data_IF_418142683505
#
_entry.id   IF_418142683505
#
_cell.length_a   1.000
_cell.length_b   1.000
_cell.length_c   1.000
_cell.angle_alpha   90.00
_cell.angle_beta   90.00
_cell.angle_gamma   90.00
#
_symmetry.space_group_name_H-M   'P 1'
#
loop_
_entity.id
_entity.type
_entity.pdbx_description
1 polymer ?
#
# COMPACT_ATOMS: atom_id res chain seq x y z
N UNK A 1 -22.03 -48.45 -5.16
CA UNK A 1 -20.61 -48.68 -5.94
C UNK A 1 -19.96 -48.36 -7.28
N UNK A 2 -19.82 -46.97 -7.61
CA UNK A 2 -19.07 -46.73 -8.80
C UNK A 2 -17.64 -46.33 -8.93
N UNK A 3 -16.85 -47.02 -9.03
CA UNK A 3 -15.09 -46.44 -8.90
C UNK A 3 -15.07 -45.26 -10.26
N UNK A 4 -14.40 -44.25 -9.69
CA UNK A 4 -14.55 -43.29 -11.16
C UNK A 4 -12.88 -42.98 -11.10
N UNK A 5 -12.04 -43.91 -12.13
CA UNK A 5 -10.83 -44.06 -12.46
C UNK A 5 -10.67 -42.56 -13.07
N UNK A 6 -9.51 -42.18 -12.92
CA UNK A 6 -8.83 -40.96 -13.26
C UNK A 6 -7.82 -41.49 -13.89
N UNK A 7 -7.41 -40.60 -15.49
CA UNK A 7 -6.05 -40.78 -15.92
C UNK A 7 -5.28 -39.65 -15.88
N UNK A 8 -3.72 -40.63 -15.42
CA UNK A 8 -2.62 -39.80 -14.92
C UNK A 8 -2.22 -39.13 -16.18
N UNK A 9 -2.28 -38.38 -16.50
CA UNK A 9 -1.29 -37.77 -17.59
C UNK A 9 -0.19 -37.31 -17.43
N UNK A 10 0.76 -37.86 -18.03
CA UNK A 10 2.25 -37.59 -17.70
C UNK A 10 2.42 -36.76 -19.23
N UNK A 11 3.29 -35.26 -18.33
CA UNK A 11 3.59 -34.76 -19.42
C UNK A 11 5.38 -34.27 -19.04
N UNK A 12 6.04 -34.90 -20.17
CA UNK A 12 7.47 -34.78 -20.93
C UNK A 12 7.93 -34.00 -21.23
N UNK A 13 9.15 -33.30 -20.24
CA UNK A 13 9.73 -32.65 -20.02
C UNK A 13 10.78 -32.45 -20.90
N UNK A 14 10.57 -31.25 -21.93
CA UNK A 14 11.68 -31.12 -23.34
C UNK A 14 12.79 -30.16 -22.55
N UNK A 15 13.82 -30.63 -22.73
CA UNK A 15 14.77 -29.81 -22.42
C UNK A 15 15.74 -29.34 -23.61
N UNK A 16 15.68 -27.47 -23.89
CA UNK A 16 15.91 -26.81 -24.86
C UNK A 16 17.71 -26.38 -24.42
N UNK A 17 18.72 -26.12 -25.64
CA UNK A 17 20.20 -25.89 -25.42
C UNK A 17 20.40 -24.58 -25.21
N UNK A 18 21.16 -24.43 -24.59
CA UNK A 18 22.14 -22.99 -24.27
C UNK A 18 22.38 -22.40 -25.39
N UNK A 19 22.15 -21.17 -25.85
CA UNK A 19 22.89 -20.34 -27.07
C UNK A 19 23.86 -19.13 -26.34
N UNK A 20 25.16 -18.76 -26.81
CA UNK A 20 25.90 -18.42 -26.04
C UNK A 20 25.97 -17.06 -26.70
N UNK A 21 26.49 -15.96 -25.94
CA UNK A 21 27.72 -15.20 -26.31
C UNK A 21 26.83 -14.01 -27.14
N UNK A 22 27.29 -12.82 -26.61
CA UNK A 22 27.61 -11.29 -27.25
C UNK A 22 28.10 -10.47 -26.45
N UNK A 23 29.20 -10.11 -26.18
CA UNK A 23 30.27 -9.09 -25.61
C UNK A 23 30.13 -8.06 -25.88
N UNK A 24 29.54 -6.73 -25.13
CA UNK A 24 29.52 -5.33 -25.96
C UNK A 24 30.86 -4.79 -24.73
N UNK A 25 31.70 -4.46 -25.27
CA UNK A 25 32.67 -3.47 -24.87
C UNK A 25 32.11 -2.26 -24.61
N UNK A 26 32.72 -1.57 -23.60
CA UNK A 26 32.57 0.08 -23.18
C UNK A 26 33.23 1.14 -24.34
N UNK A 27 32.08 1.49 -24.41
CA UNK A 27 32.57 2.83 -25.48
C UNK A 27 33.09 3.85 -24.14
N UNK A 28 34.26 4.47 -24.82
CA UNK A 28 34.59 5.77 -24.25
C UNK A 28 33.77 7.09 -24.63
N UNK A 29 33.29 7.65 -23.40
CA UNK A 29 32.90 8.91 -23.51
C UNK A 29 34.01 10.14 -23.61
N UNK A 30 34.52 11.00 -24.67
CA UNK A 30 34.75 11.79 -24.89
C UNK A 30 35.28 12.86 -24.28
N UNK A 31 36.19 13.63 -23.17
CA UNK A 31 35.74 14.79 -22.00
C UNK A 31 36.08 16.15 -23.27
N UNK A 32 34.97 17.09 -22.47
CA UNK A 32 35.06 18.23 -23.10
C UNK A 32 36.11 19.24 -22.81
N UNK A 33 36.84 19.71 -23.49
CA UNK A 33 37.88 20.82 -23.00
C UNK A 33 37.55 22.06 -21.58
N UNK A 34 38.29 21.91 -20.94
CA UNK A 34 38.49 23.04 -20.38
C UNK A 34 39.12 24.56 -20.63
N UNK A 35 37.90 25.69 -20.53
CA UNK A 35 38.78 26.93 -20.70
C UNK A 35 37.66 27.63 -20.64
N UNK A 36 37.26 28.73 -19.55
CA UNK A 36 36.83 30.04 -19.69
C UNK A 36 36.79 30.61 -18.10
N UNK A 37 38.03 31.01 -18.01
CA UNK A 37 38.58 32.19 -16.03
C UNK A 37 37.46 33.23 -16.53
N UNK A 38 36.67 33.15 -15.32
CA UNK A 38 35.48 34.40 -14.67
C UNK A 38 36.57 35.25 -13.78
N UNK A 39 36.88 36.33 -14.03
CA UNK A 39 37.52 37.14 -13.02
C UNK A 39 37.26 37.15 -11.43
N UNK A 40 37.58 37.41 -10.08
CA UNK A 40 37.00 37.36 -9.11
C UNK A 40 36.11 39.11 -8.75
N UNK A 41 35.03 38.76 -8.18
CA UNK A 41 34.34 39.99 -7.94
C UNK A 41 34.23 40.59 -6.26
N UNK A 42 35.30 41.55 -5.99
CA UNK A 42 35.15 41.88 -4.81
C UNK A 42 33.95 42.49 -3.49
N UNK A 43 34.40 42.06 -2.50
CA UNK A 43 32.87 42.40 -1.99
C UNK A 43 33.30 43.78 -1.31
N UNK A 44 32.16 44.59 -1.10
CA UNK A 44 32.34 45.75 -0.60
C UNK A 44 32.24 45.59 1.60
N UNK A 45 33.58 45.95 1.61
CA UNK A 45 33.70 46.28 3.07
C UNK A 45 33.02 47.24 3.89
N UNK A 46 32.23 46.69 5.04
CA UNK A 46 31.70 47.85 6.15
C UNK A 46 30.04 47.36 6.83
N UNK A 47 30.52 47.30 7.72
CA UNK A 47 29.23 46.78 8.77
C UNK A 47 29.15 46.51 9.78
N UNK A 48 29.58 47.04 10.99
CA UNK A 48 30.19 46.46 12.58
C UNK A 48 29.58 45.41 13.15
N UNK A 49 30.28 44.86 13.51
CA UNK A 49 30.04 43.44 14.58
C UNK A 49 28.81 43.83 15.39
N UNK A 50 27.48 43.14 15.86
CA UNK A 50 27.05 43.23 17.17
C UNK A 50 27.29 41.70 18.12
N UNK A 51 27.55 41.87 19.04
CA UNK A 51 28.10 40.40 19.30
C UNK A 51 26.36 39.63 19.55
N UNK A 52 25.36 38.78 18.97
CA UNK A 52 24.47 38.11 19.20
C UNK A 52 24.46 37.29 20.09
N UNK A 53 23.82 36.96 21.22
CA UNK A 53 23.39 35.78 22.17
C UNK A 53 23.42 34.77 21.73
N UNK A 54 23.90 33.52 22.58
CA UNK A 54 23.42 32.11 21.55
C UNK A 54 22.28 32.09 21.98
N UNK A 55 21.63 32.03 20.91
CA UNK A 55 20.07 30.83 20.94
C UNK A 55 20.18 29.81 21.69
N UNK A 56 19.65 29.38 22.64
CA UNK A 56 19.23 28.48 23.09
C UNK A 56 18.54 26.92 22.45
N UNK A 57 19.12 26.20 21.93
CA UNK A 57 19.20 25.16 20.85
C UNK A 57 17.50 24.68 21.02
N UNK A 58 16.50 25.03 19.85
CA UNK A 58 15.03 24.45 20.62
C UNK A 58 15.57 23.20 19.99
N UNK A 59 15.59 21.77 21.38
CA UNK A 59 15.28 21.05 20.52
C UNK A 59 14.02 20.57 19.88
N UNK A 60 13.62 20.44 18.59
CA UNK A 60 12.47 20.02 17.60
C UNK A 60 12.00 18.83 18.48
N UNK A 61 11.18 19.29 19.28
CA UNK A 61 10.20 18.41 19.67
C UNK A 61 9.54 17.08 18.64
N UNK A 62 9.95 15.96 18.71
CA UNK A 62 9.72 14.74 17.45
C UNK A 62 7.71 15.38 17.35
N UNK A 63 7.30 15.94 16.23
CA UNK A 63 6.15 15.80 16.03
C UNK A 63 4.88 14.75 16.75
N UNK A 64 4.24 14.86 17.40
CA UNK A 64 3.34 13.66 18.05
C UNK A 64 2.88 12.88 16.99
N UNK A 65 3.06 11.39 17.26
CA UNK A 65 2.61 10.18 16.61
C UNK A 65 1.73 11.13 15.44
N UNK A 66 1.30 11.02 14.12
CA UNK A 66 0.21 11.46 13.55
C UNK A 66 -0.97 10.49 13.86
N UNK A 67 -2.54 10.96 14.46
CA UNK A 67 -3.43 10.20 14.74
C UNK A 67 -3.88 9.20 13.01
N UNK A 68 -4.06 8.22 13.19
CA UNK A 68 -4.34 7.58 11.74
C UNK A 68 -5.38 8.37 11.15
N UNK A 69 -5.29 9.13 9.54
CA UNK A 69 -6.50 9.49 9.35
C UNK A 69 -7.94 8.32 9.40
N UNK A 70 -8.85 9.13 10.00
CA UNK A 70 -10.18 8.57 9.19
C UNK A 70 -10.24 8.14 7.85
N UNK A 71 -10.81 6.84 7.34
CA UNK A 71 -11.41 5.85 6.38
C UNK A 71 -12.27 5.67 6.09
N UNK A 72 -13.00 7.03 5.85
CA UNK A 72 -14.39 7.17 5.48
C UNK A 72 -14.34 6.80 4.28
N UNK A 73 -15.40 6.63 3.36
CA UNK A 73 -15.92 6.21 2.32
C UNK A 73 -17.24 7.67 1.84
N UNK A 74 -17.07 8.23 1.01
CA UNK A 74 -18.07 8.92 0.69
C UNK A 74 -18.84 8.80 -0.78
N UNK A 75 -18.50 7.86 -1.33
CA UNK A 75 -19.08 7.25 -2.77
C UNK A 75 -19.62 5.96 -2.47
N UNK A 76 -19.73 5.50 -3.74
CA UNK A 76 -21.48 4.76 -3.69
C UNK A 76 -19.98 3.04 -3.76
N UNK A 77 -18.88 3.18 -3.89
CA UNK A 77 -18.02 2.12 -3.99
C UNK A 77 -16.28 2.79 -3.44
N UNK A 78 -15.44 1.90 -3.09
CA UNK A 78 -14.05 2.18 -2.63
C UNK A 78 -13.39 1.50 -2.63
N UNK A 79 -12.27 2.01 -2.95
CA UNK A 79 -10.59 0.79 -3.20
C UNK A 79 -10.13 1.26 -2.06
N UNK A 80 -8.83 0.23 -1.34
CA UNK A 80 -7.51 0.67 -0.86
C UNK A 80 -6.94 0.15 -1.53
N UNK A 81 -5.81 0.49 -1.63
CA UNK A 81 -4.49 -0.58 -2.50
C UNK A 81 -3.24 -0.86 -1.08
N UNK A 82 -2.65 -1.78 -1.35
CA UNK A 82 -1.76 -2.22 -0.15
C UNK A 82 -0.60 -2.92 -1.00
N UNK A 83 0.48 -2.22 -0.65
CA UNK A 83 1.49 -3.13 -1.36
C UNK A 83 2.48 -3.48 -0.11
N UNK A 84 2.01 -5.02 -0.22
CA UNK A 84 3.02 -5.80 0.90
C UNK A 84 4.22 -6.20 0.68
N UNK A 85 5.15 -6.35 1.17
CA UNK A 85 6.22 -7.46 0.89
C UNK A 85 6.20 -8.42 0.91
N UNK A 86 7.06 -8.94 0.36
CA UNK A 86 7.22 -10.28 -0.15
C UNK A 86 6.95 -11.79 0.81
N UNK A 87 8.05 -11.35 1.79
CA UNK A 87 8.56 -12.06 3.48
C UNK A 87 7.41 -12.09 4.21
N UNK A 88 6.20 -11.00 4.10
CA UNK A 88 5.33 -10.29 5.22
C UNK A 88 3.22 -10.59 4.40
N UNK A 89 2.94 -11.11 3.38
CA UNK A 89 2.28 -11.64 3.32
C UNK A 89 1.61 -12.83 3.87
N UNK A 90 2.03 -13.44 4.70
CA UNK A 90 0.97 -14.38 5.71
C UNK A 90 0.73 -13.45 7.01
N UNK A 91 1.66 -12.80 7.45
CA UNK A 91 1.51 -12.11 8.54
C UNK A 91 0.34 -10.90 8.01
N UNK A 92 0.11 -10.07 6.97
CA UNK A 92 -0.79 -9.20 6.70
C UNK A 92 -2.13 -10.24 6.60
N UNK A 93 -1.99 -11.62 6.07
CA UNK A 93 -3.23 -12.51 5.74
C UNK A 93 -3.60 -13.10 7.38
N UNK A 94 -2.76 -13.09 8.35
CA UNK A 94 -3.47 -13.36 9.54
C UNK A 94 -4.20 -11.63 10.45
N UNK A 95 -3.04 -10.98 9.68
CA UNK A 95 -4.14 -9.83 10.20
C UNK A 95 -5.74 -9.90 9.23
N UNK A 96 -5.77 -9.59 8.44
CA UNK A 96 -6.85 -9.72 7.86
C UNK A 96 -8.05 -10.64 8.08
N UNK A 97 -7.58 -12.12 8.72
CA UNK A 97 -8.50 -12.95 9.08
C UNK A 97 -8.64 -12.76 10.62
N UNK A 98 -8.25 -11.89 11.48
CA UNK A 98 -8.43 -11.12 12.32
C UNK A 98 -9.42 -10.25 12.48
N UNK A 99 -9.00 -9.33 11.44
CA UNK A 99 -10.34 -8.35 10.87
C UNK A 99 -11.27 -8.52 10.72
N UNK A 100 -11.61 -9.83 9.96
CA UNK A 100 -12.83 -10.39 9.69
C UNK A 100 -13.38 -10.92 10.74
N UNK A 101 -12.34 -11.36 11.34
CA UNK A 101 -13.58 -12.03 12.95
C UNK A 101 -14.02 -10.86 13.87
N UNK A 102 -13.41 -10.01 13.67
CA UNK A 102 -13.88 -8.71 14.86
C UNK A 102 -14.76 -7.97 13.86
N UNK A 103 -15.20 -8.43 12.61
CA UNK A 103 -16.02 -7.62 12.18
C UNK A 103 -17.35 -8.40 12.37
N UNK A 104 -16.83 -10.03 11.84
CA UNK A 104 -18.21 -11.02 12.05
C UNK A 104 -18.90 -11.12 13.22
N UNK A 105 -17.79 -10.67 14.62
CA UNK A 105 -18.47 -11.02 15.84
C UNK A 105 -18.93 -9.89 17.03
N UNK A 106 -18.60 -8.79 15.92
CA UNK A 106 -19.23 -7.36 16.60
C UNK A 106 -20.65 -7.55 16.91
N UNK A 107 -21.02 -6.50 18.03
CA UNK A 107 -22.58 -6.45 18.25
C UNK A 107 -23.14 -5.35 17.69
N UNK A 108 -22.21 -4.59 16.99
CA UNK A 108 -22.67 -3.19 16.16
C UNK A 108 -23.07 -3.49 14.99
N UNK A 109 -24.13 -3.86 14.13
CA UNK A 109 -24.95 -3.76 12.82
C UNK A 109 -24.29 -3.21 11.82
N UNK A 110 -23.73 -1.66 11.99
CA UNK A 110 -22.79 -1.53 10.68
C UNK A 110 -21.80 -1.74 10.97
N UNK A 111 -21.09 -2.72 11.47
CA UNK A 111 -19.53 -3.42 11.71
C UNK A 111 -19.94 -5.09 10.54
N UNK A 112 -21.08 -5.62 11.31
CA UNK A 112 -21.63 -6.68 10.53
C UNK A 112 -21.73 -6.33 9.41
N UNK A 113 -22.39 -5.09 8.70
CA UNK A 113 -22.43 -4.60 7.74
C UNK A 113 -21.51 -4.30 6.52
N UNK A 114 -20.54 -3.65 7.31
CA UNK A 114 -19.30 -3.65 6.77
C UNK A 114 -18.66 -4.84 6.34
N UNK A 115 -18.79 -6.15 6.96
CA UNK A 115 -18.29 -7.37 6.53
C UNK A 115 -18.72 -8.01 4.96
N UNK A 116 -20.31 -7.33 5.06
CA UNK A 116 -20.71 -8.08 3.61
C UNK A 116 -20.44 -7.42 2.47
N UNK A 117 -19.93 -5.73 2.50
CA UNK A 117 -19.26 -5.15 1.30
C UNK A 117 -17.67 -5.13 1.15
N UNK A 118 -16.62 -5.43 2.36
CA UNK A 118 -15.55 -5.16 2.28
C UNK A 118 -15.03 -6.81 1.58
N UNK A 119 -14.32 -6.90 0.72
CA UNK A 119 -13.52 -8.12 0.02
C UNK A 119 -12.08 -7.39 0.21
N UNK A 120 -11.44 -8.73 0.24
CA UNK A 120 -9.93 -8.16 0.10
C UNK A 120 -9.82 -9.21 -1.21
N UNK A 121 -8.85 -8.86 -1.94
CA UNK A 121 -8.30 -9.63 -3.18
C UNK A 121 -6.78 -9.29 -3.31
N UNK A 122 -5.93 -10.73 -3.63
CA UNK A 122 -4.89 -10.42 -3.77
C UNK A 122 -4.27 -10.61 -5.35
N UNK A 123 -3.37 -9.76 -5.64
CA UNK A 123 -2.62 -9.92 -6.96
C UNK A 123 -2.09 -11.06 -7.05
N UNK A 124 -2.16 -11.55 -8.45
CA UNK A 124 -1.43 -12.98 -8.49
C UNK A 124 -0.32 -12.79 -8.93
N UNK A 125 0.36 -11.79 -9.80
CA UNK A 125 0.46 -11.27 -10.31
C UNK A 125 1.82 -10.08 -9.29
N UNK A 126 3.48 -10.33 -9.06
CA UNK A 126 4.00 -9.83 -8.35
C UNK A 126 4.14 -8.38 -8.66
N UNK A 127 3.59 -7.01 -8.29
CA UNK A 127 3.48 -5.61 -7.81
C UNK A 127 5.14 -4.92 -8.63
N UNK A 128 5.37 -3.63 -8.05
CA UNK A 128 6.41 -2.79 -8.16
C UNK A 128 7.36 -3.12 -7.17
N UNK A 129 8.62 -3.31 -7.48
CA UNK A 129 9.57 -3.87 -6.61
C UNK A 129 9.15 -5.42 -6.15
N UNK A 130 8.77 -6.25 -6.90
CA UNK A 130 8.77 -7.62 -6.63
C UNK A 130 7.66 -7.80 -5.06
N UNK A 131 7.23 -6.79 -4.75
CA UNK A 131 6.00 -6.78 -3.67
C UNK A 131 4.15 -7.35 -4.36
N UNK A 132 3.79 -8.04 -3.73
CA UNK A 132 2.74 -8.42 -3.67
C UNK A 132 1.03 -7.06 -3.45
N UNK A 133 0.39 -6.81 -4.54
CA UNK A 133 -0.90 -5.90 -4.16
C UNK A 133 -1.92 -6.52 -3.61
N UNK A 134 -2.30 -6.29 -2.32
CA UNK A 134 -4.25 -6.22 -2.09
C UNK A 134 -4.49 -5.29 -2.20
N UNK A 135 -5.94 -5.48 -2.98
CA UNK A 135 -6.92 -4.86 -2.68
C UNK A 135 -8.21 -5.04 -1.96
N UNK A 136 -8.30 -4.02 -1.31
CA UNK A 136 -9.69 -3.54 -0.33
C UNK A 136 -10.53 -3.23 -1.42
N UNK A 137 -11.67 -4.09 -2.03
CA UNK A 137 -13.08 -3.06 -2.25
C UNK A 137 -14.26 -3.05 -1.54
N UNK A 138 -14.95 -2.57 -2.02
CA UNK A 138 -16.18 -1.55 -0.55
C UNK A 138 -16.99 -1.44 -1.69
N UNK A 139 -18.11 -2.23 -1.66
CA UNK A 139 -19.23 -2.12 -2.35
C UNK A 139 -20.80 -2.32 -2.01
N UNK A 140 -21.73 -1.73 -1.91
CA UNK A 140 -21.63 -0.32 -1.47
C UNK A 140 -20.72 -0.13 -0.20
N UNK A 141 -19.59 0.48 0.00
CA UNK A 141 -19.29 1.14 1.77
C UNK A 141 -20.27 1.74 2.68
N UNK A 142 -20.14 1.37 3.81
CA UNK A 142 -20.83 1.85 4.82
C UNK A 142 -20.67 3.53 4.91
N UNK A 143 -21.36 4.32 4.52
CA UNK A 143 -21.96 5.21 4.84
C UNK A 143 -21.27 5.87 6.40
N UNK A 144 -20.42 6.88 6.44
CA UNK A 144 -19.95 7.81 7.97
C UNK A 144 -19.07 6.30 9.04
N UNK A 145 -18.91 5.36 8.39
CA UNK A 145 -18.19 4.12 8.87
C UNK A 145 -16.49 4.63 8.68
N UNK A 146 -16.06 4.35 9.71
CA UNK A 146 -14.61 4.40 10.01
C UNK A 146 -13.76 2.53 9.59
N UNK A 147 -13.40 2.53 8.58
CA UNK A 147 -13.00 1.24 7.81
C UNK A 147 -11.03 1.32 8.59
N UNK A 148 -10.96 1.89 9.49
CA UNK A 148 -9.73 2.18 9.88
C UNK A 148 -9.22 0.48 11.01
N UNK A 149 -8.32 -0.18 10.74
CA UNK A 149 -8.04 -1.32 11.06
C UNK A 149 -7.71 -1.33 12.44
N UNK A 150 -7.37 -0.06 13.21
CA UNK A 150 -6.85 -0.25 14.52
C UNK A 150 -8.28 -0.15 15.38
N UNK A 151 -9.38 0.89 14.93
CA UNK A 151 -10.43 1.05 15.28
C UNK A 151 -11.20 -0.33 15.33
N UNK A 152 -11.16 -1.24 14.48
CA UNK A 152 -12.30 -2.21 14.03
C UNK A 152 -11.36 -3.18 15.36
N UNK A 153 -10.05 -3.63 15.12
CA UNK A 153 -9.43 -4.56 15.74
C UNK A 153 -9.75 -4.08 17.62
N UNK A 154 -9.31 -2.99 17.94
CA UNK A 154 -9.17 -2.67 19.14
C UNK A 154 -10.26 -3.30 19.87
N UNK A 155 -12.20 -2.49 19.01
CA UNK A 155 -13.23 -2.80 19.67
C UNK A 155 -13.28 -4.50 20.03
N UNK A 156 -12.75 -5.11 19.12
CA UNK A 156 -13.06 -6.44 19.38
C UNK A 156 -11.41 -7.18 19.92
N UNK A 157 -10.42 -7.03 20.02
CA UNK A 157 -9.13 -7.19 20.54
C UNK A 157 -8.44 -6.90 20.99
N UNK A 158 -9.05 -5.81 22.48
CA UNK A 158 -8.09 -4.81 23.01
C UNK A 158 -6.65 -5.28 23.43
N UNK A 159 -6.78 -6.19 23.99
CA UNK A 159 -5.36 -7.09 24.55
C UNK A 159 -3.93 -7.74 23.47
N UNK A 160 -4.83 -7.58 22.40
CA UNK A 160 -4.16 -8.18 21.50
C UNK A 160 -3.42 -6.96 20.13
N UNK A 161 -3.94 -5.48 20.87
CA UNK A 161 -4.11 -4.95 19.63
C UNK A 161 -2.91 -4.39 18.85
N UNK A 162 -1.85 -4.18 20.13
CA UNK A 162 -0.27 -3.33 19.95
C UNK A 162 0.29 -4.75 19.05
N UNK A 163 0.31 -5.71 19.20
CA UNK A 163 0.73 -6.81 18.79
C UNK A 163 0.07 -6.74 17.32
N UNK A 164 -1.09 -6.91 16.92
CA UNK A 164 -1.71 -6.73 15.76
C UNK A 164 -1.37 -5.75 14.90
N UNK A 165 -1.70 -4.88 15.52
CA UNK A 165 -0.84 -3.27 15.10
C UNK A 165 0.41 -3.49 14.96
N UNK A 166 1.45 -3.47 15.07
CA UNK A 166 3.07 -3.86 15.03
C UNK A 166 3.10 -4.79 13.74
N UNK A 167 2.87 -5.63 13.35
CA UNK A 167 2.34 -6.79 13.03
C UNK A 167 1.88 -6.19 10.86
N UNK A 168 0.70 -5.80 11.15
CA UNK A 168 -0.18 -4.58 10.04
C UNK A 168 1.00 -3.81 9.39
N UNK A 169 1.50 -2.95 10.67
CA UNK A 169 2.42 -1.91 9.96
C UNK A 169 3.92 -1.92 9.71
N UNK A 170 3.95 -3.43 9.56
CA UNK A 170 5.55 -3.79 9.22
C UNK A 170 5.66 -4.83 7.72
N UNK A 171 3.86 -4.95 7.45
CA UNK A 171 3.93 -5.55 6.03
C UNK A 171 4.16 -4.67 5.24
N UNK A 172 3.78 -2.82 5.18
CA UNK A 172 3.81 -2.27 3.54
C UNK A 172 5.69 -2.08 2.94
N UNK A 173 5.38 -2.53 2.06
CA UNK A 173 6.18 -1.93 1.18
C UNK A 173 6.15 -0.51 1.10
N UNK A 174 4.64 0.13 1.25
CA UNK A 174 4.40 1.41 0.78
C UNK A 174 3.43 1.84 1.42
N UNK A 175 3.42 3.48 1.68
CA UNK A 175 1.80 3.46 2.27
C UNK A 175 0.57 3.35 1.42
N UNK A 176 -0.67 3.27 2.07
CA UNK A 176 -1.74 2.64 1.45
C UNK A 176 -2.48 3.53 0.64
N UNK A 177 -3.04 3.61 -0.56
CA UNK A 177 -3.62 4.88 -1.28
C UNK A 177 -4.97 4.45 -1.05
N UNK A 178 -6.19 5.28 -1.01
CA UNK A 178 -7.48 5.23 -1.10
C UNK A 178 -8.06 5.96 -2.01
N UNK A 179 -9.10 5.77 -2.46
CA UNK A 179 -9.68 6.10 -3.89
C UNK A 179 -11.10 5.79 -3.25
N UNK A 180 -11.84 7.22 -3.49
CA UNK A 180 -13.37 6.79 -4.01
C UNK A 180 -13.51 6.89 -4.95
N UNK A 181 -14.67 5.89 -5.78
CA UNK A 181 -15.15 5.93 -7.13
C UNK A 181 -16.77 5.77 -7.35
N UNK A 182 -16.55 6.29 -8.56
CA UNK A 182 -18.00 6.54 -8.94
C UNK A 182 -18.40 5.26 -10.16
N UNK A 183 -19.67 5.14 -10.09
CA UNK A 183 -19.78 4.56 -11.06
C UNK A 183 -20.16 5.09 -12.62
N UNK A 184 -19.60 5.07 -13.85
CA UNK A 184 -19.53 5.90 -14.64
C UNK A 184 -20.62 4.81 -15.85
N UNK A 185 -20.27 3.56 -15.94
CA UNK A 185 -21.09 2.93 -16.71
C UNK A 185 -21.45 1.57 -16.02
N UNK A 186 -22.40 0.70 -16.06
CA UNK A 186 -22.84 -0.75 -16.53
C UNK A 186 -22.78 -1.33 -17.62
N UNK A 187 -22.01 -2.11 -17.87
CA UNK A 187 -21.83 -2.75 -19.40
C UNK A 187 -22.52 -4.24 -18.49
N UNK A 188 -23.64 -4.60 -17.71
CA UNK A 188 -24.82 -5.59 -17.65
C UNK A 188 -25.92 -4.78 -18.54
N UNK A 189 -26.14 -6.07 -19.70
CA UNK A 189 -27.02 -5.66 -20.88
C UNK A 189 -28.72 -5.59 -19.76
N UNK A 190 -28.97 -5.67 -19.53
CA UNK A 190 -30.13 -5.74 -18.13
C UNK A 190 -29.80 -4.53 -16.81
N UNK A 191 -29.00 -3.86 -17.11
CA UNK A 191 -28.55 -2.56 -16.12
C UNK A 191 -29.77 -1.30 -16.51
N UNK A 192 -30.97 -1.64 -15.17
CA UNK A 192 -31.96 -0.06 -15.39
C UNK A 192 -30.10 0.62 -15.26
N UNK A 193 -30.11 1.68 -16.22
CA UNK A 193 -29.36 2.92 -15.88
C UNK A 193 -30.31 3.99 -15.19
N UNK A 194 -30.70 3.94 -13.88
CA UNK A 194 -31.27 5.25 -13.30
C UNK A 194 -29.99 6.46 -12.95
N UNK A 195 -30.29 7.25 -13.63
CA UNK A 195 -29.78 8.38 -13.75
C UNK A 195 -29.70 9.53 -12.40
N UNK A 196 -28.71 9.48 -11.92
CA UNK A 196 -28.54 10.44 -9.96
C UNK A 196 -28.59 11.71 -10.87
#
# INVERSE_FOLDING_TARGET
>A
MRALVFPVVVITLAAAPAAAGQSNAPQSQTRPPAGQSVPPVQPPAGGAAQPGTPAAGQTAASPPPAVPASRKFTSDAGVIFNVIKPDKTADFETVMARVKEALSKSDNPKRKQMALSWRVFKGLESGPGGNYVYLFWFDPPVKDEDYQITTILGEAFPNELQDLWAKFTQCFANPQAMLNLQQVANMSPNATTTPK
#
